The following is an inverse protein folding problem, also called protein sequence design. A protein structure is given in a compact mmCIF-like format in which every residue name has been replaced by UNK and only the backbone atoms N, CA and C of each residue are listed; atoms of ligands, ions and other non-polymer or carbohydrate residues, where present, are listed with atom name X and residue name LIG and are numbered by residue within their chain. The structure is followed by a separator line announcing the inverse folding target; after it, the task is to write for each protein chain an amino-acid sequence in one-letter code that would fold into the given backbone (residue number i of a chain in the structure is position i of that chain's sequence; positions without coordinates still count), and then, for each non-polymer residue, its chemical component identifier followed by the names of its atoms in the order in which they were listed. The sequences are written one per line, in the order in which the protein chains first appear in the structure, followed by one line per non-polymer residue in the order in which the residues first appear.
data_IF_753289837542
#
_entry.id   IF_753289837542
#
_cell.length_a   1.000
_cell.length_b   1.000
_cell.length_c   1.000
_cell.angle_alpha   90.00
_cell.angle_beta   90.00
_cell.angle_gamma   90.00
#
_symmetry.space_group_name_H-M   'P 1'
#
loop_
_entity.id
_entity.type
_entity.pdbx_description
1 polymer ?
#
# COMPACT_ATOMS: atom_id res chain seq x y z
N UNK A 1 -37.05 -16.26 -5.57
CA UNK A 1 -36.15 -16.82 -6.59
C UNK A 1 -34.94 -16.76 -6.28
N UNK A 2 -34.04 -17.78 -6.10
CA UNK A 2 -32.52 -17.45 -5.39
C UNK A 2 -32.04 -17.31 -6.51
N UNK A 3 -31.13 -16.43 -7.06
CA UNK A 3 -30.42 -15.78 -8.01
C UNK A 3 -29.15 -17.32 -7.84
N UNK A 4 -29.22 -17.61 -8.83
CA UNK A 4 -27.98 -18.97 -8.78
C UNK A 4 -26.81 -18.05 -8.90
N UNK A 5 -26.40 -18.32 -7.77
CA UNK A 5 -24.52 -17.57 -7.34
C UNK A 5 -23.40 -18.27 -8.48
N UNK A 6 -22.74 -17.30 -9.04
CA UNK A 6 -21.87 -17.45 -9.46
C UNK A 6 -20.64 -18.26 -9.06
N UNK A 7 -20.05 -19.39 -8.78
CA UNK A 7 -19.07 -19.90 -8.08
C UNK A 7 -18.85 -21.33 -9.22
N UNK A 8 -17.30 -21.48 -8.65
CA UNK A 8 -16.01 -22.36 -8.93
C UNK A 8 -16.85 -23.73 -8.19
N UNK A 9 -16.71 -24.57 -8.59
CA UNK A 9 -16.00 -26.28 -8.22
C UNK A 9 -15.40 -27.40 -8.76
N UNK A 10 -14.78 -27.85 -8.40
CA UNK A 10 -13.66 -28.69 -8.57
C UNK A 10 -14.31 -30.46 -8.51
N UNK A 11 -14.03 -31.03 -9.62
CA UNK A 11 -14.13 -32.56 -9.77
C UNK A 11 -12.74 -33.13 -10.26
N UNK A 12 -11.79 -33.58 -9.48
CA UNK A 12 -11.06 -34.17 -10.46
C UNK A 12 -10.06 -33.29 -11.02
N UNK A 13 -9.45 -33.00 -12.08
CA UNK A 13 -8.62 -31.98 -12.29
C UNK A 13 -9.36 -31.06 -13.37
N UNK A 14 -10.80 -30.78 -13.28
CA UNK A 14 -11.52 -30.04 -13.83
C UNK A 14 -11.80 -28.87 -13.02
N UNK A 15 -12.37 -27.87 -13.87
CA UNK A 15 -13.02 -26.62 -12.60
C UNK A 15 -14.07 -26.39 -13.76
N UNK A 16 -15.30 -26.07 -13.01
CA UNK A 16 -16.53 -26.12 -13.38
C UNK A 16 -16.80 -24.85 -13.05
N UNK A 17 -17.46 -24.12 -14.00
CA UNK A 17 -17.58 -22.59 -13.85
C UNK A 17 -19.66 -22.35 -13.88
N UNK A 18 -20.25 -22.28 -12.21
CA UNK A 18 -21.20 -22.45 -13.02
C UNK A 18 -21.40 -20.58 -12.90
N UNK A 19 -22.74 -20.54 -14.03
CA UNK A 19 -23.25 -18.80 -13.62
C UNK A 19 -24.28 -19.31 -14.38
N UNK A 20 -25.24 -18.33 -13.78
CA UNK A 20 -26.89 -17.96 -13.81
C UNK A 20 -27.65 -19.36 -13.99
N UNK A 21 -26.91 -20.70 -13.65
CA UNK A 21 -27.37 -22.07 -13.75
C UNK A 21 -27.18 -22.89 -14.76
N UNK A 22 -26.67 -22.35 -15.58
CA UNK A 22 -25.24 -23.44 -16.50
C UNK A 22 -23.68 -23.59 -16.01
N UNK A 23 -23.74 -24.90 -16.20
CA UNK A 23 -22.06 -25.17 -15.97
C UNK A 23 -21.48 -25.44 -16.81
N UNK A 24 -19.60 -24.64 -16.85
CA UNK A 24 -19.16 -25.63 -18.29
C UNK A 24 -17.91 -25.55 -17.56
N UNK A 25 -17.62 -26.62 -17.62
CA UNK A 25 -16.23 -27.33 -17.55
C UNK A 25 -15.08 -27.01 -18.32
N UNK A 26 -13.76 -26.64 -17.23
CA UNK A 26 -12.61 -26.48 -18.14
C UNK A 26 -11.42 -27.02 -17.65
N UNK A 27 -10.77 -27.78 -17.84
CA UNK A 27 -9.66 -28.11 -17.01
C UNK A 27 -8.17 -27.30 -15.96
N UNK A 28 -8.34 -27.43 -15.00
CA UNK A 28 -7.55 -26.85 -13.87
C UNK A 28 -6.19 -25.74 -14.44
N UNK A 29 -5.52 -26.42 -15.38
CA UNK A 29 -4.05 -25.97 -16.28
C UNK A 29 -4.95 -23.94 -16.79
N UNK A 30 -6.16 -24.26 -17.26
CA UNK A 30 -6.71 -22.96 -18.09
C UNK A 30 -6.76 -22.29 -16.93
N UNK A 31 -6.94 -22.36 -15.62
CA UNK A 31 -6.96 -21.12 -14.24
C UNK A 31 -5.48 -21.19 -13.85
N UNK A 32 -5.00 -22.11 -13.64
CA UNK A 32 -3.21 -21.96 -13.44
C UNK A 32 -2.57 -21.47 -14.57
N UNK A 33 -2.45 -20.85 -15.92
CA UNK A 33 -1.99 -20.42 -17.02
C UNK A 33 -2.70 -19.23 -17.22
N UNK A 34 -3.76 -18.91 -17.14
CA UNK A 34 -4.00 -17.61 -16.93
C UNK A 34 -3.96 -16.80 -15.47
N UNK A 35 -3.77 -17.46 -14.67
CA UNK A 35 -2.95 -16.50 -13.50
C UNK A 35 -1.70 -16.12 -13.50
N UNK A 36 -0.96 -17.18 -14.24
CA UNK A 36 0.97 -17.41 -14.08
C UNK A 36 0.75 -16.25 -15.37
N UNK A 37 0.29 -16.01 -16.39
CA UNK A 37 -0.06 -14.77 -17.51
C UNK A 37 0.05 -13.89 -16.95
N UNK A 38 -1.40 -13.23 -16.46
CA UNK A 38 -1.43 -11.91 -16.11
C UNK A 38 -1.27 -11.52 -15.21
N UNK A 39 -0.91 -12.52 -14.23
CA UNK A 39 -0.72 -12.07 -12.43
C UNK A 39 -1.57 -11.26 -11.55
N UNK A 40 -2.85 -11.47 -12.65
CA UNK A 40 -4.31 -10.67 -12.37
C UNK A 40 -5.26 -11.57 -11.85
N UNK A 41 -5.92 -11.34 -10.31
CA UNK A 41 -6.83 -12.01 -10.28
C UNK A 41 -8.29 -11.14 -10.68
N UNK A 42 -7.71 -9.85 -11.28
CA UNK A 42 -9.25 -9.71 -12.50
C UNK A 42 -9.77 -10.07 -13.66
N UNK A 43 -8.30 -10.55 -13.86
CA UNK A 43 -8.42 -11.62 -15.40
C UNK A 43 -9.24 -13.01 -15.13
N UNK A 44 -9.04 -13.42 -13.97
CA UNK A 44 -8.99 -14.91 -13.68
C UNK A 44 -10.48 -14.61 -13.05
N UNK A 45 -11.29 -13.47 -12.33
CA UNK A 45 -12.48 -13.21 -11.94
C UNK A 45 -13.28 -12.56 -13.45
N UNK A 46 -12.46 -12.34 -14.50
CA UNK A 46 -13.61 -11.89 -15.90
C UNK A 46 -13.92 -13.16 -16.49
N UNK A 47 -12.47 -13.92 -16.49
CA UNK A 47 -13.21 -15.37 -17.52
C UNK A 47 -14.05 -16.43 -16.58
N UNK A 48 -13.73 -16.47 -15.37
CA UNK A 48 -14.59 -17.60 -14.55
C UNK A 48 -15.50 -16.77 -13.48
N UNK A 49 -15.99 -15.84 -14.13
CA UNK A 49 -17.17 -15.05 -13.33
C UNK A 49 -17.44 -15.50 -12.03
N UNK A 50 -16.52 -15.28 -10.79
CA UNK A 50 -16.96 -15.70 -9.21
C UNK A 50 -16.30 -14.93 -8.47
N UNK A 51 -17.01 -15.00 -7.00
CA UNK A 51 -16.40 -13.96 -5.74
C UNK A 51 -15.18 -14.26 -5.34
N UNK A 52 -14.66 -13.20 -5.20
CA UNK A 52 -13.01 -13.30 -4.80
C UNK A 52 -12.03 -14.39 -4.45
N UNK A 53 -13.07 -14.61 -2.97
CA UNK A 53 -12.74 -15.94 -2.47
C UNK A 53 -12.23 -17.00 -3.21
N UNK A 54 -13.34 -17.51 -4.04
CA UNK A 54 -13.34 -18.67 -4.47
C UNK A 54 -12.69 -18.82 -5.94
N UNK A 55 -12.16 -17.71 -6.56
CA UNK A 55 -10.59 -18.21 -7.72
C UNK A 55 -9.78 -18.11 -6.31
N UNK A 56 -9.18 -17.69 -5.33
CA UNK A 56 -8.72 -18.05 -4.69
C UNK A 56 -8.07 -19.69 -4.01
N UNK A 57 -9.59 -19.84 -3.30
CA UNK A 57 -9.61 -21.03 -2.71
C UNK A 57 -9.28 -22.21 -4.34
N UNK A 58 -9.93 -22.20 -5.52
CA UNK A 58 -9.53 -22.60 -6.09
C UNK A 58 -7.78 -23.22 -6.93
N UNK A 59 -7.42 -22.10 -6.77
CA UNK A 59 -5.80 -21.81 -7.08
C UNK A 59 -4.87 -22.31 -6.06
N UNK A 60 -4.96 -22.11 -5.10
CA UNK A 60 -4.94 -22.80 -3.57
C UNK A 60 -4.89 -24.45 -4.09
N UNK A 61 -6.21 -24.62 -4.24
CA UNK A 61 -6.17 -25.76 -4.41
C UNK A 61 -5.23 -26.93 -5.60
N UNK A 62 -5.17 -26.39 -6.21
CA UNK A 62 -4.06 -26.54 -7.76
C UNK A 62 -2.71 -26.40 -7.18
N UNK A 63 -2.62 -25.70 -6.04
CA UNK A 63 -1.17 -25.76 -5.76
C UNK A 63 -0.28 -23.84 -6.14
N UNK A 64 -1.32 -23.28 -6.62
CA UNK A 64 -1.21 -21.57 -6.61
C UNK A 64 -1.09 -20.68 -5.53
N UNK A 65 0.01 -20.61 -4.81
CA UNK A 65 0.07 -19.37 -3.17
C UNK A 65 -0.06 -18.44 -4.20
N UNK A 66 -1.17 -17.58 -4.25
CA UNK A 66 -1.95 -16.08 -4.11
C UNK A 66 -1.07 -15.19 -3.43
N UNK A 67 -0.61 -15.65 -2.31
CA UNK A 67 0.28 -14.93 -1.19
C UNK A 67 1.94 -14.52 -1.61
N UNK A 68 2.50 -15.55 -2.30
CA UNK A 68 3.24 -16.03 -2.72
C UNK A 68 3.85 -14.74 -4.16
N UNK A 69 2.45 -14.80 -4.95
CA UNK A 69 2.21 -13.80 -5.89
C UNK A 69 2.68 -12.11 -5.55
N UNK A 70 1.53 -12.01 -4.45
CA UNK A 70 1.59 -10.67 -3.72
C UNK A 70 2.84 -10.34 -2.99
N UNK A 71 3.56 -11.11 -2.22
CA UNK A 71 4.77 -11.04 -2.05
C UNK A 71 5.85 -10.61 -3.14
N UNK A 72 5.98 -11.39 -3.88
CA UNK A 72 7.00 -10.92 -5.10
C UNK A 72 6.50 -9.34 -5.82
N UNK A 73 5.08 -8.81 -6.25
CA UNK A 73 4.56 -7.80 -6.49
C UNK A 73 4.94 -7.22 -5.24
N UNK A 74 4.98 -7.35 -3.80
CA UNK A 74 5.27 -5.78 -3.29
C UNK A 74 6.90 -5.75 -2.85
N UNK A 75 7.53 -6.93 -3.60
CA UNK A 75 9.17 -6.43 -3.60
C UNK A 75 9.33 -6.06 -4.99
N UNK A 76 8.37 -5.70 -5.78
CA UNK A 76 8.47 -5.31 -6.97
C UNK A 76 8.21 -3.73 -6.83
N UNK A 77 7.64 -3.36 -5.46
CA UNK A 77 7.29 -1.62 -5.23
C UNK A 77 5.92 -1.39 -5.56
N UNK A 78 5.27 -2.41 -6.07
CA UNK A 78 3.98 -1.78 -6.21
C UNK A 78 3.22 -1.60 -4.94
N UNK A 79 2.43 -0.55 -5.26
CA UNK A 79 1.43 0.09 -4.29
C UNK A 79 0.21 -0.53 -4.08
N UNK A 80 -0.14 -0.51 -2.66
CA UNK A 80 -1.30 -0.81 -2.03
C UNK A 80 -2.71 -0.79 -3.08
N UNK A 81 -2.93 0.46 -3.80
CA UNK A 81 -3.05 1.16 -4.62
C UNK A 81 -3.39 0.71 -5.83
N UNK A 82 -2.39 0.29 -6.73
CA UNK A 82 -2.10 -0.18 -7.84
C UNK A 82 -2.63 -1.82 -7.93
N UNK A 83 -2.16 -2.64 -6.55
CA UNK A 83 -2.42 -4.14 -6.59
C UNK A 83 -3.73 -4.28 -6.30
N UNK A 84 -4.74 -3.16 -5.50
CA UNK A 84 -6.05 -3.09 -6.12
C UNK A 84 -7.12 -3.16 -6.65
N UNK A 85 -6.53 -1.96 -8.06
CA UNK A 85 -7.01 -2.06 -8.88
C UNK A 85 -6.29 -3.28 -9.99
N UNK A 86 -5.59 -4.12 -9.81
CA UNK A 86 -5.12 -4.77 -10.58
C UNK A 86 -5.78 -6.25 -10.42
N UNK A 87 -5.88 -6.74 -8.86
CA UNK A 87 -6.62 -7.71 -8.50
C UNK A 87 -8.29 -7.72 -8.60
N UNK A 88 -8.67 -6.10 -8.65
CA UNK A 88 -10.21 -5.77 -8.44
C UNK A 88 -10.83 -6.30 -6.77
N UNK A 89 -9.90 -5.50 -5.85
CA UNK A 89 -10.22 -6.07 -4.56
C UNK A 89 -10.01 -4.87 -4.03
N UNK A 90 -10.49 -4.47 -2.87
CA UNK A 90 -10.16 -3.46 -1.48
C UNK A 90 -8.81 -3.08 -1.21
N UNK A 91 -8.49 -2.00 -1.34
CA UNK A 91 -7.26 -1.37 -1.51
C UNK A 91 -6.78 -1.75 0.31
N UNK A 92 -7.52 -1.51 1.33
CA UNK A 92 -7.43 -2.57 2.94
C UNK A 92 -7.28 -3.82 2.79
N UNK A 93 -7.99 -4.11 2.36
CA UNK A 93 -7.78 -5.78 1.97
C UNK A 93 -6.21 -6.28 1.55
N UNK A 94 -5.68 -5.59 0.67
CA UNK A 94 -4.33 -5.48 0.10
C UNK A 94 -3.17 -4.59 1.05
N UNK A 95 -3.69 -3.36 1.74
CA UNK A 95 -2.82 -3.43 3.12
C UNK A 95 -2.63 -4.51 4.23
N UNK A 96 -3.48 -5.07 4.65
CA UNK A 96 -3.98 -6.20 5.18
C UNK A 96 -2.93 -7.29 4.71
N UNK A 97 -2.83 -7.46 3.85
CA UNK A 97 -2.03 -8.74 3.18
C UNK A 97 -0.34 -8.35 3.06
N UNK A 98 -0.25 -7.01 2.94
CA UNK A 98 1.18 -6.34 3.07
C UNK A 98 1.30 -6.47 4.05
N UNK A 99 0.76 -6.04 5.18
CA UNK A 99 1.14 -6.39 6.87
C UNK A 99 1.27 -7.81 7.29
N UNK A 100 0.17 -8.63 6.77
CA UNK A 100 0.40 -9.90 7.36
C UNK A 100 1.83 -10.95 6.79
N UNK A 101 2.11 -10.26 5.24
CA UNK A 101 3.15 -11.03 5.05
C UNK A 101 4.54 -10.03 4.92
N UNK A 102 4.65 -9.21 6.16
CA UNK A 102 5.92 -8.69 7.12
C UNK A 102 6.57 -7.64 6.36
N UNK A 103 5.76 -6.96 5.06
CA UNK A 103 6.17 -5.37 4.55
C UNK A 103 5.77 -4.81 5.05
N UNK A 104 6.85 -3.65 5.71
CA UNK A 104 6.21 -2.58 6.30
C UNK A 104 5.83 -1.76 4.93
N UNK A 105 4.80 -1.12 5.46
CA UNK A 105 4.69 0.41 4.68
C UNK A 105 5.60 1.04 4.01
N UNK A 106 6.13 0.75 2.74
CA UNK A 106 7.16 2.12 2.68
C UNK A 106 6.05 3.03 2.63
N UNK A 107 6.60 4.11 3.95
CA UNK A 107 6.14 5.78 4.27
C UNK A 107 7.11 6.40 2.90
N UNK A 108 5.78 6.31 1.55
CA UNK A 108 6.25 6.59 0.56
C UNK A 108 7.11 8.29 1.10
N UNK A 109 8.47 8.31 0.21
CA UNK A 109 9.34 8.93 0.14
C UNK A 109 9.79 9.24 2.00
N UNK A 110 10.91 8.99 2.62
CA UNK A 110 11.34 8.95 3.42
C UNK A 110 10.97 11.01 3.88
N UNK A 111 10.94 11.47 5.00
CA UNK A 111 9.97 12.67 5.37
C UNK A 111 11.51 13.49 5.08
N UNK A 112 11.43 14.32 4.12
CA UNK A 112 12.84 15.04 4.16
C UNK A 112 13.01 16.15 5.16
N UNK A 113 13.70 15.80 6.02
CA UNK A 113 13.36 16.93 7.77
C UNK A 113 14.59 18.07 7.09
N UNK A 114 13.62 19.15 6.43
CA UNK A 114 14.20 20.23 6.40
C UNK A 114 14.25 21.13 7.73
N UNK A 115 15.51 21.16 8.51
CA UNK A 115 15.61 22.52 9.40
C UNK A 115 14.27 23.83 9.61
N UNK A 116 14.34 23.92 10.56
CA UNK A 116 13.88 25.37 10.63
C UNK A 116 14.43 26.47 9.85
N UNK A 117 15.73 26.48 9.79
CA UNK A 117 16.54 27.70 9.39
C UNK A 117 16.76 27.50 7.89
N UNK A 118 17.23 25.96 7.34
CA UNK A 118 16.98 25.78 5.22
C UNK A 118 15.89 26.89 5.15
N UNK A 119 14.42 26.16 5.90
CA UNK A 119 13.18 26.72 5.36
C UNK A 119 12.94 27.98 5.34
N UNK A 120 13.83 29.14 6.66
CA UNK A 120 13.25 30.32 6.46
C UNK A 120 14.46 30.72 5.53
N UNK A 121 16.15 30.52 5.34
CA UNK A 121 16.95 30.61 4.37
C UNK A 121 16.19 30.83 2.97
N UNK A 122 15.46 29.60 2.66
CA UNK A 122 14.84 29.21 1.05
C UNK A 122 14.41 30.02 1.14
N UNK A 123 13.09 30.44 2.01
CA UNK A 123 12.37 31.36 1.67
C UNK A 123 12.79 33.55 1.36
N UNK A 124 13.94 33.80 2.64
CA UNK A 124 14.82 35.02 2.33
C UNK A 124 15.73 34.84 1.27
N UNK A 125 16.42 33.76 1.04
CA UNK A 125 16.99 33.91 -0.19
C UNK A 125 15.98 33.99 -1.74
N UNK A 126 14.75 33.39 -2.08
CA UNK A 126 14.03 33.43 -3.03
C UNK A 126 13.44 34.27 -3.32
N UNK A 127 13.42 35.19 -2.42
CA UNK A 127 11.52 36.15 -2.42
C UNK A 127 10.41 35.71 -2.46
N UNK A 128 10.02 34.34 -3.05
CA UNK A 128 8.86 33.44 -3.65
C UNK A 128 9.12 31.80 -3.04
N UNK A 129 7.69 31.52 -2.29
CA UNK A 129 7.25 30.23 -2.70
C UNK A 129 7.94 29.16 -3.35
N UNK A 130 7.40 29.61 -4.58
CA UNK A 130 8.01 28.52 -5.96
C UNK A 130 9.24 28.74 -6.10
N UNK A 131 10.67 29.74 -5.89
CA UNK A 131 12.11 29.58 -5.70
C UNK A 131 12.41 29.07 -4.73
N UNK A 132 12.12 29.32 -3.62
CA UNK A 132 12.59 28.80 -2.32
C UNK A 132 12.14 26.82 -2.23
N UNK A 133 11.12 26.26 -2.85
CA UNK A 133 10.68 25.01 -3.21
C UNK A 133 11.65 24.52 -3.77
N UNK A 134 12.02 25.42 -5.31
CA UNK A 134 12.85 24.66 -5.88
C UNK A 134 14.51 24.67 -5.70
N UNK A 135 14.40 25.72 -4.63
CA UNK A 135 15.80 25.41 -3.88
C UNK A 135 16.09 24.34 -3.06
N UNK A 136 14.99 23.84 -2.31
CA UNK A 136 14.93 22.82 -1.76
C UNK A 136 14.85 21.53 -2.57
N UNK A 137 14.25 21.08 -3.51
CA UNK A 137 14.05 19.98 -4.29
C UNK A 137 12.73 19.71 -4.21
N UNK A 138 12.11 20.32 -4.11
CA UNK A 138 10.52 19.94 -3.37
C UNK A 138 9.36 20.72 -3.82
N UNK A 139 8.13 19.97 -3.68
CA UNK A 139 7.06 20.49 -4.24
C UNK A 139 6.77 21.80 -3.50
N UNK A 140 5.95 22.56 -3.99
CA UNK A 140 5.30 24.01 -3.97
C UNK A 140 4.83 23.78 -2.10
N UNK A 141 3.39 22.43 -2.78
CA UNK A 141 2.64 22.54 -1.67
C UNK A 141 2.96 22.15 -0.54
N UNK A 142 3.77 21.27 -0.82
CA UNK A 142 5.01 20.88 0.60
C UNK A 142 5.75 21.72 0.94
N UNK A 143 6.63 22.47 0.44
CA UNK A 143 6.95 24.04 1.07
C UNK A 143 6.31 24.45 1.71
N UNK A 144 5.13 25.06 1.33
CA UNK A 144 4.31 26.22 1.71
C UNK A 144 3.89 25.32 3.38
N UNK A 145 3.22 23.99 3.23
CA UNK A 145 3.28 23.23 4.45
C UNK A 145 4.42 23.13 5.54
N UNK A 146 5.68 23.13 5.19
CA UNK A 146 6.92 23.20 6.05
C UNK A 146 7.22 24.85 6.29
N UNK A 147 6.83 25.71 5.39
CA UNK A 147 6.88 26.67 5.92
C UNK A 147 5.99 27.46 7.03
N UNK A 148 4.77 27.21 7.08
CA UNK A 148 3.76 27.69 8.00
C UNK A 148 3.75 26.92 9.04
N UNK A 149 4.23 26.09 9.11
CA UNK A 149 3.96 24.87 10.34
C UNK A 149 5.55 25.32 10.89
N UNK A 150 6.54 25.61 10.52
CA UNK A 150 7.68 26.26 11.46
C UNK A 150 7.43 27.65 11.50
N UNK A 151 6.84 28.44 10.83
CA UNK A 151 6.22 29.84 11.58
C UNK A 151 5.44 29.47 12.83
N UNK A 152 4.54 28.59 12.87
CA UNK A 152 3.85 28.37 13.85
C UNK A 152 4.59 27.75 15.18
N UNK A 153 5.57 27.15 15.20
CA UNK A 153 6.72 26.81 16.31
C UNK A 153 6.85 28.28 16.86
N UNK A 154 6.56 29.30 16.77
CA UNK A 154 6.97 30.77 17.86
C UNK A 154 6.70 30.16 19.15
N UNK A 155 6.08 29.57 19.59
CA UNK A 155 5.88 29.56 21.00
C UNK A 155 7.27 28.84 21.71
N UNK A 156 7.48 29.52 23.10
CA UNK A 156 8.75 29.35 23.46
C UNK A 156 9.00 28.03 23.90
N UNK A 157 10.27 27.08 23.66
CA UNK A 157 11.09 26.42 24.24
C UNK A 157 11.71 26.85 25.39
N UNK A 158 10.97 26.36 26.93
CA UNK A 158 11.39 26.34 28.06
C UNK A 158 11.59 25.57 28.49
N UNK A 159 12.76 24.56 28.61
CA UNK A 159 13.04 23.16 29.20
C UNK A 159 14.06 23.90 29.82
N UNK A 160 13.71 24.51 31.02
CA UNK A 160 15.16 24.77 32.16
C UNK A 160 15.64 23.91 32.35
N UNK A 161 17.01 24.07 31.75
CA UNK A 161 17.61 22.25 32.37
C UNK A 161 19.23 23.12 32.19
N UNK A 162 19.18 24.16 33.16
CA UNK A 162 20.68 23.93 33.82
C UNK A 162 21.35 25.22 34.93
N UNK A 163 20.99 25.04 36.47
CA UNK A 163 21.99 25.40 36.98
C UNK A 163 21.90 24.60 38.01
N UNK A 164 23.02 23.53 38.16
CA UNK A 164 24.38 23.37 39.24
C UNK A 164 23.70 24.10 40.66
N UNK A 165 24.14 23.50 41.56
CA UNK A 165 25.36 22.85 41.74
C UNK A 165 25.33 22.40 43.68
N UNK A 166 25.83 21.20 43.68
CA UNK A 166 26.16 20.44 45.37
C UNK A 166 26.17 21.72 46.43
N UNK A 167 26.87 20.66 47.46
CA UNK A 167 26.29 19.48 48.70
C UNK A 167 25.82 20.00 49.59
N UNK A 168 25.01 19.26 50.62
CA UNK A 168 24.76 19.82 51.69
C UNK A 168 24.73 18.41 52.38
N UNK A 169 26.15 18.13 53.30
CA UNK A 169 26.45 17.49 54.79
C UNK A 169 26.10 18.11 56.08
N UNK A 170 26.01 17.43 57.04
CA UNK A 170 25.65 17.84 58.58
C UNK A 170 24.27 17.91 58.72
N UNK A 171 23.61 17.01 59.68
CA UNK A 171 24.49 16.63 61.40
C UNK A 171 24.59 15.73 61.46
#
# INVERSE_FOLDING_TARGET
MANARNYLAIAGENVFIFENGHGTGVHHSELLSLMAESRSLAEVKTKFRASRSNPIETLEHFGFDFDILLREQFREGHRDTTLAKLHRVDTKWIAEKRRSLGFSREQGRPPIDFTRDEILRARGTAESIVGAAEQLGIDRKTFSKLYLSKLRSNGPVETDRMKSSLPSNKT
#
